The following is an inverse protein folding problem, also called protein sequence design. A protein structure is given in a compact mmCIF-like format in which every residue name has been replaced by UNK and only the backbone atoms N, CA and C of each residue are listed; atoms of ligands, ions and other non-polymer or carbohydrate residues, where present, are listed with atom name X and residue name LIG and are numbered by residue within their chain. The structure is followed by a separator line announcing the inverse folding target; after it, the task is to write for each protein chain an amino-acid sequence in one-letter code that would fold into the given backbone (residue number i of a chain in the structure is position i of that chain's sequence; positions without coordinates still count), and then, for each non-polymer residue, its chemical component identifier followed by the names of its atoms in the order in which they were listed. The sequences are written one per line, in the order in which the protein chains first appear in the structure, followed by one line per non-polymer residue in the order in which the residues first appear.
data_IF_926992939675
#
_entry.id   IF_926992939675
#
_cell.length_a   1.000
_cell.length_b   1.000
_cell.length_c   1.000
_cell.angle_alpha   90.00
_cell.angle_beta   90.00
_cell.angle_gamma   90.00
#
_symmetry.space_group_name_H-M   'P 1'
#
loop_
_entity.id
_entity.type
_entity.pdbx_description
1 polymer ?
#
# COMPACT_ATOMS: atom_id res chain seq x y z
N UNK A 1 19.58 -13.36 3.13
CA UNK A 1 18.78 -12.05 3.01
C UNK A 1 19.28 -11.90 5.06
N UNK A 2 19.93 -10.91 5.24
CA UNK A 2 19.97 -10.73 6.55
C UNK A 2 18.91 -10.60 7.85
N UNK A 3 18.88 -11.00 8.89
CA UNK A 3 17.29 -10.12 9.51
C UNK A 3 17.32 -8.60 9.74
N UNK A 4 18.57 -8.37 9.61
CA UNK A 4 18.31 -6.71 9.58
C UNK A 4 17.98 -6.17 8.25
N UNK A 5 17.68 -7.06 7.40
CA UNK A 5 17.45 -6.29 5.86
C UNK A 5 16.00 -6.47 6.01
N UNK A 6 15.48 -7.63 6.49
CA UNK A 6 14.16 -7.64 6.65
C UNK A 6 13.26 -6.66 7.63
N UNK A 7 13.46 -6.49 8.66
CA UNK A 7 13.62 -6.06 9.42
C UNK A 7 13.20 -4.09 8.56
N UNK A 8 14.35 -3.96 8.46
CA UNK A 8 14.66 -2.42 7.49
C UNK A 8 13.22 -2.44 6.24
N UNK A 9 13.08 -3.61 5.65
CA UNK A 9 12.13 -3.45 4.50
C UNK A 9 11.16 -3.46 5.41
N UNK A 10 10.43 -4.34 6.38
CA UNK A 10 9.32 -4.21 7.37
C UNK A 10 9.09 -2.92 6.95
N UNK A 11 9.73 -2.07 8.47
CA UNK A 11 9.78 -0.46 8.60
C UNK A 11 9.45 0.33 7.36
N UNK A 12 9.91 0.33 6.11
CA UNK A 12 9.82 0.95 4.87
C UNK A 12 8.54 0.36 4.21
N UNK A 13 8.30 -0.56 3.98
CA UNK A 13 6.81 -1.10 3.49
C UNK A 13 5.77 -0.50 4.30
N UNK A 14 5.60 -0.38 5.47
CA UNK A 14 5.13 0.28 6.29
C UNK A 14 4.74 2.06 6.47
N UNK A 15 5.52 2.49 6.45
CA UNK A 15 5.73 3.92 6.11
C UNK A 15 5.39 4.30 4.64
N UNK A 16 5.53 3.51 3.48
CA UNK A 16 5.11 3.66 2.32
C UNK A 16 3.21 3.34 1.97
N UNK A 17 3.23 2.58 2.43
CA UNK A 17 1.42 2.06 3.27
C UNK A 17 0.83 3.01 3.21
N UNK A 18 1.24 3.51 4.59
CA UNK A 18 0.34 4.30 5.65
C UNK A 18 0.79 5.76 4.59
N UNK A 19 1.50 6.69 3.78
CA UNK A 19 1.71 7.74 3.22
C UNK A 19 0.44 7.59 1.99
N UNK A 20 0.17 6.68 1.60
CA UNK A 20 -0.94 6.05 0.21
C UNK A 20 -1.95 6.40 0.90
N UNK A 21 -2.26 5.80 1.68
CA UNK A 21 -3.60 5.84 2.90
C UNK A 21 -4.13 6.89 3.29
N UNK A 22 -2.72 8.03 3.79
CA UNK A 22 -2.79 9.37 4.53
C UNK A 22 -3.43 10.39 2.87
N UNK A 23 -2.46 9.93 1.88
CA UNK A 23 -2.73 10.39 0.29
C UNK A 23 -4.10 10.89 0.00
N UNK A 24 -4.98 9.04 0.29
CA UNK A 24 -5.92 8.85 -0.55
C UNK A 24 -7.21 9.41 0.15
N UNK A 25 -6.95 9.70 1.70
CA UNK A 25 -7.71 10.39 2.46
C UNK A 25 -7.97 11.98 2.50
N UNK A 26 -7.06 12.37 1.80
CA UNK A 26 -6.52 13.46 1.33
C UNK A 26 -7.10 13.84 0.24
N UNK A 27 -7.55 13.34 -0.45
CA UNK A 27 -7.65 13.30 -2.06
C UNK A 27 -6.52 13.46 -2.78
N UNK A 28 -5.40 13.70 -2.40
CA UNK A 28 -3.82 14.19 -2.80
C UNK A 28 -3.80 13.74 -3.88
N UNK A 29 -3.81 12.51 -3.93
CA UNK A 29 -2.98 11.62 -5.36
C UNK A 29 -3.74 11.06 -6.42
N UNK A 30 -3.54 10.82 -7.22
CA UNK A 30 -3.73 10.46 -8.51
C UNK A 30 -4.22 8.37 -8.01
N UNK A 31 -5.51 8.04 -8.06
CA UNK A 31 -5.95 6.70 -7.88
C UNK A 31 -5.10 5.79 -8.31
N UNK A 32 -5.19 5.70 -9.97
CA UNK A 32 -4.66 4.88 -10.83
C UNK A 32 -3.03 4.85 -10.44
N UNK A 33 -2.23 6.17 -10.06
CA UNK A 33 -0.71 6.12 -9.30
C UNK A 33 -0.48 5.41 -8.33
N UNK A 34 -1.45 5.24 -7.49
CA UNK A 34 -2.03 5.08 -6.02
C UNK A 34 -2.04 2.88 -6.03
N UNK A 35 -3.03 2.63 -7.02
CA UNK A 35 -2.93 1.29 -8.02
C UNK A 35 -2.06 0.58 -7.95
N UNK A 36 -0.96 1.24 -8.83
CA UNK A 36 0.34 0.40 -9.41
C UNK A 36 1.70 0.57 -8.40
N UNK A 37 1.51 1.51 -7.36
CA UNK A 37 2.44 1.51 -7.04
C UNK A 37 2.44 0.75 -5.33
N UNK A 38 0.91 0.71 -5.30
CA UNK A 38 0.19 -0.68 -4.21
C UNK A 38 0.47 -1.62 -5.04
N UNK A 39 0.72 -2.00 -6.17
CA UNK A 39 0.49 -3.66 -6.34
C UNK A 39 2.30 -3.97 -6.62
N UNK A 40 3.53 -2.97 -6.70
CA UNK A 40 4.82 -2.86 -6.29
C UNK A 40 4.96 -3.20 -5.09
N UNK A 41 4.58 -2.39 -4.13
CA UNK A 41 4.87 -2.73 -2.69
C UNK A 41 4.15 -4.07 -2.01
N UNK A 42 3.06 -4.41 -2.71
CA UNK A 42 2.72 -6.17 -2.24
C UNK A 42 3.64 -6.87 -2.83
N UNK A 43 4.16 -6.83 -4.11
CA UNK A 43 4.97 -7.45 -4.96
C UNK A 43 5.94 -7.45 -3.95
N UNK A 44 6.61 -6.45 -3.43
CA UNK A 44 8.07 -6.55 -2.47
C UNK A 44 7.65 -6.95 -0.84
N UNK A 45 6.61 -6.78 -0.35
CA UNK A 45 6.24 -7.21 0.83
C UNK A 45 6.21 -9.21 0.64
N UNK A 46 5.76 -9.41 -0.68
CA UNK A 46 5.40 -10.51 -0.54
C UNK A 46 7.10 -11.62 -0.82
N UNK A 47 7.97 -10.86 -1.60
CA UNK A 47 9.51 -11.41 -1.71
C UNK A 47 10.03 -11.54 -0.55
N UNK A 48 9.51 -10.46 0.45
CA UNK A 48 10.22 -10.47 2.11
C UNK A 48 9.38 -11.46 2.87
N UNK A 49 7.89 -12.16 2.02
CA UNK A 49 7.34 -13.12 3.40
C UNK A 49 6.48 -11.55 4.36
N UNK A 50 6.34 -11.09 4.29
CA UNK A 50 5.93 -10.14 5.21
C UNK A 50 4.47 -9.62 4.44
N UNK A 51 3.86 -9.97 3.63
CA UNK A 51 2.65 -10.19 3.34
C UNK A 51 1.39 -9.97 3.84
N UNK A 52 1.28 -11.22 4.52
CA UNK A 52 0.39 -11.44 5.72
C UNK A 52 0.47 -10.16 6.75
N UNK A 53 1.76 -9.68 7.11
CA UNK A 53 1.33 -9.16 8.53
C UNK A 53 1.18 -7.83 7.70
N UNK A 54 0.51 -7.16 6.95
CA UNK A 54 0.24 -5.78 6.21
C UNK A 54 -1.34 -6.50 5.62
N UNK A 55 -1.53 -7.31 5.45
CA UNK A 55 -2.75 -7.42 4.43
C UNK A 55 -3.68 -6.48 5.34
N UNK A 56 -3.96 -6.52 6.25
CA UNK A 56 -5.13 -5.25 6.80
C UNK A 56 -4.78 -4.08 6.37
N UNK A 57 -3.89 -3.70 6.09
CA UNK A 57 -3.35 -2.01 5.27
C UNK A 57 -3.35 -1.96 4.09
N UNK A 58 -3.35 -3.15 3.73
CA UNK A 58 -3.44 -3.46 1.43
C UNK A 58 -4.88 -3.45 1.49
N UNK A 59 -5.24 -4.31 2.02
CA UNK A 59 -7.04 -4.18 2.10
C UNK A 59 -8.06 -3.15 2.34
N UNK A 60 -7.30 -2.17 2.93
CA UNK A 60 -7.81 -0.65 3.44
C UNK A 60 -7.74 -0.21 2.29
N UNK A 61 -6.52 0.00 1.96
CA UNK A 61 -6.08 1.17 0.72
C UNK A 61 -6.62 0.42 -0.37
N UNK A 62 -7.06 -0.69 -0.94
CA UNK A 62 -7.76 -1.18 -1.69
C UNK A 62 -9.47 -0.88 -1.81
N UNK A 63 -9.81 -0.82 -0.31
CA UNK A 63 -11.38 -0.54 -0.48
C UNK A 63 -11.31 1.15 -0.80
N UNK A 64 -10.14 1.80 -0.45
CA UNK A 64 -10.24 3.52 -0.31
C UNK A 64 -10.19 3.77 -2.02
N UNK A 65 -9.48 2.99 -3.33
CA UNK A 65 -9.26 2.80 -3.89
C UNK A 65 -10.59 3.14 -4.75
N UNK A 66 -11.05 1.62 -4.55
CA UNK A 66 -12.46 1.38 -5.13
C UNK A 66 -13.34 2.04 -4.77
N UNK A 67 -13.64 2.48 -3.46
CA UNK A 67 -14.62 3.94 -3.62
C UNK A 67 -14.08 5.27 -3.77
N UNK A 68 -13.03 5.25 -4.29
CA UNK A 68 -12.88 6.95 -4.83
C UNK A 68 -13.24 6.73 -5.96
N UNK A 69 -12.65 5.49 -6.94
CA UNK A 69 -13.08 4.93 -8.28
C UNK A 69 -14.68 5.12 -8.70
N UNK A 70 -15.54 5.16 -7.72
CA UNK A 70 -17.09 4.90 -7.64
C UNK A 70 -17.45 6.16 -7.77
N UNK A 71 -16.79 6.98 -7.09
CA UNK A 71 -17.16 8.56 -6.95
C UNK A 71 -16.36 9.21 -7.97
N UNK A 72 -15.59 8.92 -8.92
CA UNK A 72 -15.64 9.65 -10.07
C UNK A 72 -16.13 8.88 -11.37
N UNK A 73 -17.01 8.06 -10.96
CA UNK A 73 -17.78 7.36 -12.15
C UNK A 73 -19.48 8.04 -12.34
N UNK A 74 -19.46 7.97 -11.04
CA UNK A 74 -21.13 8.66 -11.01
C UNK A 74 -21.33 10.24 -10.62
#
# INVERSE_FOLDING_TARGET
MSEIDVESRAREIVIKLRNFETELLKGSIDVKLVKARLKDIVKEARDYGLDKAYISIIRRIKTLIDRLERRRKG
#
